data_IF_915882483939
#
_entry.id   IF_915882483939
#
_cell.length_a   1.000
_cell.length_b   1.000
_cell.length_c   1.000
_cell.angle_alpha   90.00
_cell.angle_beta   90.00
_cell.angle_gamma   90.00
#
_symmetry.space_group_name_H-M   'P 1'
#
loop_
_entity.id
_entity.type
_entity.pdbx_description
1 polymer ?
#
# COMPACT_ATOMS: atom_id res chain seq x y z
N UNK A 1 11.11 11.97 3.06
CA UNK A 1 11.08 11.54 4.55
C UNK A 1 11.95 10.11 4.61
N UNK A 2 13.01 10.43 4.47
CA UNK A 2 13.58 9.09 4.60
C UNK A 2 13.96 8.23 6.17
N UNK A 3 14.02 6.87 6.42
CA UNK A 3 14.06 6.04 7.72
C UNK A 3 14.40 4.56 7.51
N UNK A 4 14.68 4.22 8.10
CA UNK A 4 15.06 2.55 8.09
C UNK A 4 14.05 1.74 7.56
N UNK A 5 14.14 0.72 6.97
CA UNK A 5 12.58 -0.41 6.75
C UNK A 5 11.95 -0.65 7.86
N UNK A 6 12.89 -0.76 8.97
CA UNK A 6 11.49 -1.01 10.70
C UNK A 6 11.37 0.13 10.82
N UNK A 7 11.98 1.87 9.85
CA UNK A 7 10.65 2.49 10.81
C UNK A 7 9.99 3.05 10.10
N UNK A 8 9.87 2.31 8.37
CA UNK A 8 8.55 2.66 7.56
C UNK A 8 7.75 1.29 8.29
N UNK A 9 8.03 -0.15 8.32
CA UNK A 9 7.05 -0.88 8.73
C UNK A 9 6.40 -0.39 10.18
N UNK A 10 6.66 0.73 10.89
CA UNK A 10 6.47 0.88 12.17
C UNK A 10 5.13 1.70 12.19
N UNK A 11 5.79 2.54 11.27
CA UNK A 11 4.92 3.67 10.43
C UNK A 11 3.42 3.26 9.81
N UNK A 12 3.44 2.32 9.21
CA UNK A 12 2.16 1.72 8.40
C UNK A 12 1.16 0.86 9.13
N UNK A 13 2.05 0.48 10.29
CA UNK A 13 1.48 -0.97 10.93
C UNK A 13 -0.20 -0.60 11.44
N UNK A 14 0.22 0.42 12.22
CA UNK A 14 -1.41 0.55 12.92
C UNK A 14 -2.80 0.96 11.54
N UNK A 15 -2.36 0.94 10.33
CA UNK A 15 -3.29 1.18 9.25
C UNK A 15 -3.53 -0.19 8.91
N UNK A 16 -2.57 -0.96 8.91
CA UNK A 16 -2.89 -2.59 8.40
C UNK A 16 -3.42 -3.10 9.59
N UNK A 17 -3.56 -2.77 10.88
CA UNK A 17 -4.19 -3.25 11.82
C UNK A 17 -5.67 -2.66 11.59
N UNK A 18 -5.94 -1.64 11.76
CA UNK A 18 -7.82 -1.03 11.36
C UNK A 18 -7.91 -1.81 10.56
N UNK A 19 -7.54 -1.88 8.99
CA UNK A 19 -8.14 -2.57 8.01
C UNK A 19 -8.02 -4.10 7.99
N UNK A 20 -7.28 -4.88 8.71
CA UNK A 20 -7.81 -6.09 9.18
C UNK A 20 -8.48 -6.40 10.10
N UNK A 21 -8.93 -5.68 11.05
CA UNK A 21 -9.74 -5.65 11.65
C UNK A 21 -11.05 -5.54 11.10
N UNK A 22 -11.60 -4.54 10.04
CA UNK A 22 -12.54 -5.05 9.59
C UNK A 22 -12.79 -5.85 8.44
N UNK A 23 -11.93 -7.19 8.50
CA UNK A 23 -11.79 -7.95 7.62
C UNK A 23 -11.26 -8.17 6.44
N UNK A 24 -10.60 -6.58 6.29
CA UNK A 24 -9.86 -7.20 4.93
C UNK A 24 -8.50 -8.22 5.19
N UNK A 25 -8.58 -8.62 3.62
CA UNK A 25 -7.30 -9.55 3.74
C UNK A 25 -6.44 -7.71 2.54
N UNK A 26 -5.10 -8.05 3.56
CA UNK A 26 -4.03 -6.78 3.44
C UNK A 26 -3.06 -7.14 2.67
N UNK A 27 -2.70 -6.81 1.29
CA UNK A 27 -1.24 -7.52 0.64
C UNK A 27 -0.65 -5.67 0.82
N UNK A 28 0.73 -6.09 1.63
CA UNK A 28 1.46 -5.33 1.35
C UNK A 28 2.95 -5.29 0.80
N UNK A 29 2.82 -5.21 -0.93
CA UNK A 29 4.83 -5.91 -0.80
C UNK A 29 5.61 -4.83 -0.23
N UNK A 30 6.46 -5.16 0.15
CA UNK A 30 7.34 -4.68 1.53
C UNK A 30 8.31 -4.88 1.60
N UNK A 31 9.16 -5.82 0.77
CA UNK A 31 10.27 -6.75 0.92
C UNK A 31 11.47 -6.18 0.06
N UNK A 32 11.70 -5.53 -0.55
CA UNK A 32 13.58 -5.22 -1.11
C UNK A 32 13.85 -4.23 -0.33
N UNK A 33 14.87 -4.53 0.20
CA UNK A 33 15.97 -4.06 0.87
C UNK A 33 16.12 -2.68 -0.15
N UNK A 34 16.70 -1.34 0.36
CA UNK A 34 16.86 0.08 -0.30
C UNK A 34 18.05 -0.48 -1.42
N UNK A 35 17.18 0.11 -2.34
CA UNK A 35 17.93 -1.33 -3.85
C UNK A 35 19.37 -0.20 -4.07
N UNK A 36 20.58 -1.35 -3.88
CA UNK A 36 21.95 -0.49 -5.03
C UNK A 36 21.92 -0.75 -6.37
N UNK A 37 20.96 -1.61 -7.12
CA UNK A 37 20.69 -1.39 -8.65
C UNK A 37 19.33 -1.72 -9.22
N UNK A 38 19.46 -0.96 -10.48
CA UNK A 38 18.22 -0.99 -11.28
C UNK A 38 17.26 -1.83 -11.17
N UNK A 39 18.20 -3.25 -11.50
CA UNK A 39 17.02 -5.19 -11.29
C UNK A 39 16.08 -5.25 -10.06
N UNK A 40 17.29 -4.59 -8.75
CA UNK A 40 16.70 -4.46 -7.39
C UNK A 40 15.35 -3.49 -7.85
N UNK A 41 15.10 -2.52 -8.06
CA UNK A 41 14.19 -1.49 -8.49
C UNK A 41 12.93 -2.20 -9.51
N UNK A 42 13.19 -2.68 -10.75
CA UNK A 42 12.67 -3.58 -11.35
C UNK A 42 12.08 -4.58 -10.92
N UNK A 43 12.33 -5.33 -9.55
CA UNK A 43 11.92 -6.47 -8.95
C UNK A 43 10.38 -5.82 -8.51
N UNK A 44 10.93 -4.26 -7.62
CA UNK A 44 9.80 -3.99 -6.73
C UNK A 44 8.67 -3.52 -7.68
N UNK A 45 9.09 -3.06 -8.26
CA UNK A 45 8.01 -2.58 -9.57
C UNK A 45 6.88 -3.84 -10.24
N UNK A 46 7.70 -5.07 -10.18
CA UNK A 46 6.90 -6.24 -10.83
C UNK A 46 6.13 -6.82 -9.60
N UNK A 47 6.63 -6.94 -8.64
CA UNK A 47 5.97 -7.06 -7.44
C UNK A 47 5.06 -6.53 -6.75
N UNK A 48 5.03 -4.90 -7.19
CA UNK A 48 3.50 -4.03 -6.72
C UNK A 48 2.61 -4.26 -7.81
N UNK A 49 3.27 -4.88 -9.03
CA UNK A 49 2.10 -4.54 -10.35
C UNK A 49 1.64 -6.21 -10.21
N UNK A 50 1.76 -7.39 -9.55
CA UNK A 50 1.67 -8.60 -9.35
C UNK A 50 0.60 -8.05 -8.74
N UNK A 51 1.00 -7.36 -7.29
CA UNK A 51 0.00 -7.17 -5.99
C UNK A 51 -1.51 -6.59 -6.38
N UNK A 52 -1.09 -5.73 -7.21
CA UNK A 52 -2.29 -4.69 -7.68
C UNK A 52 -3.30 -5.79 -9.03
N UNK A 53 -2.86 -6.59 -9.44
CA UNK A 53 -3.31 -7.56 -10.30
C UNK A 53 -4.28 -8.49 -9.34
N UNK A 54 -4.09 -8.65 -8.12
CA UNK A 54 -4.60 -9.73 -7.02
C UNK A 54 -5.57 -8.53 -6.19
N UNK A 55 -5.64 -7.69 -6.38
CA UNK A 55 -6.39 -6.72 -5.14
C UNK A 55 -7.75 -6.10 -5.71
N UNK A 56 -9.06 -6.19 -4.75
CA UNK A 56 -10.73 -5.45 -5.07
C UNK A 56 -9.96 -4.12 -5.05
N UNK A 57 -9.12 -3.37 -4.35
CA UNK A 57 -8.97 -1.98 -4.34
C UNK A 57 -7.48 -1.27 -3.48
N UNK A 58 -6.97 -0.14 -4.31
CA UNK A 58 -5.85 0.32 -3.37
C UNK A 58 -6.80 1.07 -2.18
N UNK A 59 -5.87 0.62 -1.01
CA UNK A 59 -5.90 1.90 0.12
C UNK A 59 -4.96 2.89 0.37
N UNK A 60 -5.33 4.04 0.07
CA UNK A 60 -4.04 5.41 -0.25
C UNK A 60 -3.85 5.91 1.62
N UNK A 61 -2.98 6.00 2.09
CA UNK A 61 -2.60 6.29 3.20
C UNK A 61 -2.35 8.13 3.49
N UNK A 62 -2.38 8.47 4.93
CA UNK A 62 -2.43 9.65 4.61
C UNK A 62 -0.80 10.10 4.01
N UNK A 63 -0.77 11.07 3.32
CA UNK A 63 0.92 12.07 3.12
C UNK A 63 1.44 11.09 1.83
N UNK A 64 0.40 9.83 1.31
CA UNK A 64 0.86 8.98 0.62
C UNK A 64 0.43 9.63 -1.10
N UNK A 65 -0.52 10.45 -1.23
CA UNK A 65 -1.34 10.64 -2.69
C UNK A 65 -0.08 11.27 -3.53
N UNK A 66 0.84 10.75 -3.81
CA UNK A 66 1.89 11.35 -5.12
C UNK A 66 2.35 9.96 -5.69
N UNK A 67 2.31 8.87 -4.78
CA UNK A 67 2.43 7.38 -5.65
C UNK A 67 2.38 7.19 -6.77
N UNK A 68 2.81 6.45 -7.66
CA UNK A 68 3.33 6.00 -8.99
C UNK A 68 1.66 4.58 -9.02
N UNK A 69 1.74 4.01 -8.06
CA UNK A 69 0.71 2.70 -7.62
C UNK A 69 -0.56 3.38 -7.90
N UNK A 70 -1.01 4.51 -7.41
CA UNK A 70 -2.02 5.08 -7.16
C UNK A 70 -2.71 5.49 -9.03
N UNK A 71 -1.84 6.39 -9.71
CA UNK A 71 -1.95 6.50 -11.23
C UNK A 71 -2.41 4.83 -11.91
N UNK A 72 -1.48 4.31 -11.52
CA UNK A 72 -1.32 2.73 -12.44
C UNK A 72 -2.46 1.68 -11.91
N UNK A 73 -3.11 1.95 -10.82
CA UNK A 73 -4.50 1.36 -9.82
C UNK A 73 -5.49 2.00 -10.87
N UNK A 74 -5.36 3.28 -10.93
CA UNK A 74 -6.66 4.18 -11.73
C UNK A 74 -6.41 3.79 -13.55
N UNK A 75 -5.59 3.50 -13.55
CA UNK A 75 -5.26 3.11 -15.48
C UNK A 75 -5.74 1.51 -14.99
N UNK A 76 -5.37 0.56 -14.39
CA UNK A 76 -6.13 -0.91 -14.39
C UNK A 76 -7.75 -1.17 -14.06
N UNK A 77 -8.48 0.59 -13.59
CA UNK A 77 -9.35 0.38 -13.39
C UNK A 77 -10.21 -0.17 -11.47
N UNK A 78 -8.81 -0.05 -10.97
CA UNK A 78 -8.92 -0.68 -9.92
C UNK A 78 -9.16 0.65 -8.83
N UNK A 79 -10.45 0.65 -7.96
CA UNK A 79 -10.57 2.16 -7.42
C UNK A 79 -9.83 1.86 -6.39
N UNK A 80 -9.20 3.08 -6.24
CA UNK A 80 -8.40 3.95 -5.26
C UNK A 80 -8.93 4.36 -3.68
N UNK A 81 -8.73 4.10 -2.72
CA UNK A 81 -9.67 4.66 -1.35
C UNK A 81 -8.84 5.33 -0.61
N UNK A 82 -9.50 6.06 0.23
CA UNK A 82 -9.30 6.71 1.15
C UNK A 82 -9.39 6.18 2.45
N UNK A 83 -8.04 6.02 3.08
CA UNK A 83 -7.82 5.29 4.64
C UNK A 83 -8.39 6.21 5.28
N UNK A 84 -9.07 7.31 5.33
CA UNK A 84 -9.86 8.04 6.85
C UNK A 84 -11.64 7.53 6.65
N UNK A 85 -11.32 7.46 4.97
CA UNK A 85 -13.00 6.80 4.58
C UNK A 85 -13.37 5.29 5.19
N UNK A 86 -12.04 4.73 4.67
CA UNK A 86 -12.32 3.01 5.33
C UNK A 86 -12.50 3.08 6.93
N UNK A 87 -11.21 3.94 7.64
CA UNK A 87 -11.13 3.85 9.11
C UNK A 87 -12.61 4.24 9.74
N UNK A 88 -13.36 5.11 9.24
CA UNK A 88 -15.01 5.37 9.58
C UNK A 88 -15.92 4.90 9.29
N UNK A 89 -15.40 3.97 8.43
CA UNK A 89 -16.78 2.46 8.51
C UNK A 89 -16.29 1.91 9.80
N UNK A 90 -15.23 1.73 9.93
CA UNK A 90 -14.53 0.59 10.67
C UNK A 90 -14.61 0.79 12.02
N UNK A 91 -15.27 2.30 12.22
CA UNK A 91 -15.71 2.81 13.96
C UNK A 91 -16.99 2.69 13.84
N UNK A 92 -18.02 2.48 12.96
CA UNK A 92 -19.31 2.21 13.02
C UNK A 92 -20.14 0.89 12.84
N UNK A 93 -19.12 0.17 12.99
CA UNK A 93 -19.08 -1.49 12.73
C UNK A 93 -19.40 -1.92 14.19
#
# INVERSE_FOLDING_TARGET
MGGTQADRNRRIRPALDVLRAVGCEVVCPGHSPVSATADDLLSVINSDLDALADVDAVVALPETGRLWEYTMAGTLGIPVLDFAGCAAVARSA
#
